data_IF_081078214823
#
_entry.id   IF_081078214823
#
_cell.length_a   1.000
_cell.length_b   1.000
_cell.length_c   1.000
_cell.angle_alpha   90.00
_cell.angle_beta   90.00
_cell.angle_gamma   90.00
#
_symmetry.space_group_name_H-M   'P 1'
#
loop_
_entity.id
_entity.type
_entity.pdbx_description
1 polymer ?
#
# COMPACT_ATOMS: atom_id res chain seq x y z
N UNK A 1 -0.43 -12.16 0.93
CA UNK A 1 -1.05 -11.25 0.70
C UNK A 1 -2.27 -10.54 1.90
N UNK A 2 -2.79 -11.82 2.75
CA UNK A 2 -3.90 -11.66 3.84
C UNK A 2 -2.73 -11.08 4.48
N UNK A 3 -1.69 -11.37 4.92
CA UNK A 3 -1.12 -10.47 6.22
C UNK A 3 -0.43 -9.17 5.62
N UNK A 4 -0.33 -8.89 4.38
CA UNK A 4 0.01 -7.57 3.73
C UNK A 4 -1.20 -6.91 3.97
N UNK A 5 -2.64 -6.74 3.83
CA UNK A 5 -3.55 -6.36 4.22
C UNK A 5 -3.46 -5.88 5.65
N UNK A 6 -3.47 -7.22 6.52
CA UNK A 6 -3.93 -7.04 7.55
C UNK A 6 -2.75 -5.87 7.87
N UNK A 7 -1.34 -5.86 7.62
CA UNK A 7 -0.47 -4.64 8.36
C UNK A 7 -0.87 -3.53 7.73
N UNK A 8 -0.99 -3.14 6.48
CA UNK A 8 -1.49 -1.92 5.67
C UNK A 8 -2.72 -1.58 6.94
N UNK A 9 -3.67 -2.33 6.48
CA UNK A 9 -5.16 -1.81 7.87
C UNK A 9 -4.26 -1.32 8.78
N UNK A 10 -3.50 -2.09 9.85
CA UNK A 10 -3.00 -1.27 10.97
C UNK A 10 -2.22 -0.31 10.57
N UNK A 11 -1.66 -0.24 9.90
CA UNK A 11 -0.56 1.19 9.29
C UNK A 11 -1.87 2.19 9.61
N UNK A 12 -2.59 2.38 8.59
CA UNK A 12 -3.75 3.47 8.66
C UNK A 12 -4.43 3.54 9.93
N UNK A 13 -4.92 2.45 10.40
CA UNK A 13 -5.46 3.10 12.17
C UNK A 13 -4.77 3.28 13.19
N UNK A 14 -3.45 2.53 12.84
CA UNK A 14 -2.44 3.07 14.62
C UNK A 14 -1.43 4.65 14.36
N UNK A 15 -0.98 4.71 12.94
CA UNK A 15 -0.23 5.02 12.57
C UNK A 15 -0.98 6.88 11.69
N UNK A 16 -1.10 6.47 10.98
CA UNK A 16 -1.99 8.06 9.72
C UNK A 16 -3.10 8.63 10.92
N UNK A 17 -4.18 7.66 11.26
CA UNK A 17 -4.91 7.93 11.98
C UNK A 17 -5.11 8.95 13.50
N UNK A 18 -4.15 8.46 13.87
CA UNK A 18 -3.38 9.19 14.87
C UNK A 18 -2.44 9.96 15.12
N UNK A 19 -1.97 10.43 13.91
CA UNK A 19 -1.26 11.32 13.38
C UNK A 19 -2.42 12.48 12.19
N UNK A 20 -3.46 12.04 12.36
CA UNK A 20 -4.25 13.12 11.49
C UNK A 20 -5.49 13.31 13.26
N UNK A 21 -5.16 13.11 13.84
CA UNK A 21 -5.82 13.62 15.08
C UNK A 21 -5.08 14.17 16.45
N UNK A 22 -3.98 14.27 16.22
CA UNK A 22 -2.78 14.76 16.94
C UNK A 22 -2.86 16.43 16.43
N UNK A 23 -3.57 17.08 17.66
CA UNK A 23 -3.80 19.19 17.20
C UNK A 23 -2.24 19.44 16.72
N UNK A 24 -0.95 18.67 17.05
CA UNK A 24 0.39 19.52 16.71
C UNK A 24 0.63 18.93 15.29
N UNK A 25 0.03 18.34 14.54
CA UNK A 25 0.15 18.16 13.07
C UNK A 25 -0.24 19.29 12.68
N UNK A 26 0.88 19.71 11.72
CA UNK A 26 0.59 21.12 10.65
C UNK A 26 -0.95 20.79 9.60
N UNK A 27 -1.19 21.89 8.89
CA UNK A 27 -2.17 21.68 8.49
C UNK A 27 -1.63 20.73 7.16
N UNK A 28 -0.69 21.41 6.50
CA UNK A 28 0.07 20.67 4.99
C UNK A 28 0.22 19.29 5.61
N UNK A 29 0.84 18.67 6.48
CA UNK A 29 0.70 17.15 7.41
C UNK A 29 -0.19 16.57 6.90
N UNK A 30 -1.43 17.11 7.57
CA UNK A 30 -2.44 16.48 7.91
C UNK A 30 -3.85 16.20 6.12
N UNK A 31 -3.63 17.56 5.32
CA UNK A 31 -3.22 17.60 4.07
C UNK A 31 -2.87 16.06 3.27
N UNK A 32 -1.50 16.13 3.42
CA UNK A 32 -0.62 14.57 2.94
C UNK A 32 -1.22 13.52 3.67
N UNK A 33 -1.52 13.50 4.97
CA UNK A 33 -2.05 11.97 5.92
C UNK A 33 -3.40 11.64 5.23
N UNK A 34 -4.23 12.83 4.52
CA UNK A 34 -5.70 12.36 3.98
C UNK A 34 -5.34 11.76 2.91
N UNK A 35 -4.06 12.21 2.41
CA UNK A 35 -4.40 11.22 0.92
C UNK A 35 -3.77 10.24 0.93
N UNK A 36 -2.91 10.10 2.31
CA UNK A 36 -2.21 8.90 2.26
C UNK A 36 -2.78 7.61 2.48
N UNK A 37 -4.05 8.42 3.66
CA UNK A 37 -5.15 7.34 4.35
C UNK A 37 -5.82 6.99 2.76
N UNK A 38 -6.64 7.64 1.94
CA UNK A 38 -7.23 7.35 1.04
C UNK A 38 -6.60 6.58 0.04
N UNK A 39 -5.66 6.83 -0.82
CA UNK A 39 -4.58 5.95 -1.52
C UNK A 39 -3.76 4.63 -0.90
N UNK A 40 -3.48 4.76 0.84
CA UNK A 40 -3.60 3.45 1.37
C UNK A 40 -4.80 2.62 1.81
N UNK A 41 -6.10 2.98 1.90
CA UNK A 41 -7.11 2.41 1.56
C UNK A 41 -7.98 1.49 0.24
N UNK A 42 -7.21 2.65 -0.84
CA UNK A 42 -7.16 2.14 -2.37
C UNK A 42 -5.83 0.83 -2.55
N UNK A 43 -4.49 1.02 -1.85
CA UNK A 43 -4.15 -0.27 -1.72
C UNK A 43 -4.44 -1.59 -1.02
N UNK A 44 -5.51 -1.06 0.10
CA UNK A 44 -5.71 -1.98 0.82
C UNK A 44 -6.72 -2.94 -0.25
N UNK A 45 -8.12 -2.14 -0.78
CA UNK A 45 -8.71 -3.00 -1.46
C UNK A 45 -7.98 -3.72 -2.82
N UNK A 46 -6.76 -3.32 -3.15
CA UNK A 46 -5.84 -3.82 -4.33
C UNK A 46 -5.60 -5.02 -3.96
N UNK A 47 -4.76 -4.98 -2.65
CA UNK A 47 -3.92 -6.34 -2.41
C UNK A 47 -5.39 -7.57 -1.70
N UNK A 48 -6.21 -6.98 -1.65
CA UNK A 48 -7.63 -7.86 -1.23
C UNK A 48 -8.13 -8.62 -2.35
N UNK A 49 -8.32 -7.95 -3.77
CA UNK A 49 -8.88 -8.40 -4.97
C UNK A 49 -7.79 -9.18 -5.88
N UNK A 50 -6.08 -8.99 -5.64
CA UNK A 50 -5.08 -9.66 -6.11
C UNK A 50 -5.37 -11.07 -5.49
N UNK A 51 -5.78 -10.99 -4.11
CA UNK A 51 -5.97 -12.62 -3.27
C UNK A 51 -7.41 -13.45 -4.12
N UNK A 52 -8.25 -12.76 -4.69
CA UNK A 52 -9.42 -13.67 -5.65
C UNK A 52 -9.26 -13.48 -6.66
N UNK A 53 -8.16 -12.77 -7.54
CA UNK A 53 -7.77 -13.07 -8.80
C UNK A 53 -6.52 -14.13 -8.70
N UNK A 54 -5.61 -14.69 -7.87
CA UNK A 54 -4.79 -15.40 -7.69
C UNK A 54 -5.94 -16.52 -7.16
N UNK A 55 -6.96 -16.46 -6.24
CA UNK A 55 -7.46 -17.48 -6.11
C UNK A 55 -8.47 -18.50 -7.46
N UNK A 56 -8.65 -17.20 -8.20
CA UNK A 56 -9.45 -17.60 -9.28
C UNK A 56 -9.08 -18.29 -10.66
N UNK A 57 -7.51 -18.11 -10.73
CA UNK A 57 -6.62 -18.22 -11.67
C UNK A 57 -6.55 -17.10 -12.64
N UNK A 58 -6.97 -15.90 -12.22
CA UNK A 58 -6.76 -14.33 -13.05
C UNK A 58 -5.14 -14.04 -12.74
N UNK A 59 -4.40 -14.21 -12.95
CA UNK A 59 -2.92 -13.92 -12.93
C UNK A 59 -2.42 -12.84 -13.51
N UNK A 60 -3.00 -12.57 -14.48
CA UNK A 60 -3.01 -11.05 -15.08
C UNK A 60 -3.82 -9.88 -14.41
N UNK A 61 -5.40 -9.94 -13.83
CA UNK A 61 -5.58 -9.35 -12.98
C UNK A 61 -4.87 -8.79 -11.56
N UNK A 62 -4.62 -10.50 -10.82
CA UNK A 62 -3.54 -9.53 -9.89
C UNK A 62 -2.54 -9.61 -9.99
N UNK A 63 -1.81 -8.88 -10.75
CA UNK A 63 -0.34 -8.41 -11.20
C UNK A 63 -0.89 -6.96 -11.42
N UNK A 64 -2.08 -6.23 -12.18
CA UNK A 64 -2.42 -5.12 -12.26
C UNK A 64 -2.66 -4.77 -10.70
N UNK A 65 -3.17 -5.57 -9.96
CA UNK A 65 -3.37 -5.49 -8.52
C UNK A 65 -2.72 -5.30 -7.84
N UNK A 66 -1.41 -5.91 -7.68
CA UNK A 66 -0.08 -5.55 -7.35
C UNK A 66 0.42 -3.97 -7.26
N UNK A 67 -0.12 -4.03 -8.70
CA UNK A 67 0.77 -2.52 -9.53
C UNK A 67 0.03 -1.90 -9.03
N UNK A 68 -0.82 -1.95 -8.69
CA UNK A 68 -2.18 -0.51 -8.26
C UNK A 68 -2.03 -0.55 -7.17
N UNK A 69 -1.31 -1.02 -6.20
CA UNK A 69 -0.98 -1.33 -4.68
C UNK A 69 -0.04 -0.87 -4.62
N UNK A 70 1.26 -1.17 -5.13
CA UNK A 70 2.81 -0.56 -5.27
C UNK A 70 2.44 1.13 -5.36
N UNK A 71 1.98 1.26 -6.69
CA UNK A 71 1.54 3.37 -7.49
C UNK A 71 0.92 3.85 -6.00
N UNK A 72 -0.15 3.06 -5.56
CA UNK A 72 -0.95 3.95 -4.33
C UNK A 72 0.12 4.23 -3.40
N UNK A 73 1.05 3.48 -2.96
CA UNK A 73 1.63 3.52 -1.74
C UNK A 73 2.82 4.14 -2.20
N UNK A 74 3.25 4.89 -3.09
CA UNK A 74 3.88 6.03 -3.90
C UNK A 74 3.93 7.28 -4.05
N UNK A 75 1.92 7.50 -4.30
CA UNK A 75 1.17 8.24 -4.53
C UNK A 75 1.08 9.10 -2.78
N UNK A 76 1.23 7.99 -1.50
CA UNK A 76 1.62 9.13 -0.34
C UNK A 76 2.90 9.72 -0.10
N UNK A 77 4.08 8.88 -0.30
CA UNK A 77 4.91 9.35 -0.37
C UNK A 77 6.08 10.56 -0.86
N UNK A 78 5.16 10.45 -2.40
CA UNK A 78 5.13 12.43 -3.08
C UNK A 78 4.38 13.29 -2.56
N UNK A 79 3.53 13.14 -1.30
CA UNK A 79 2.97 14.09 -0.79
C UNK A 79 3.82 14.82 0.07
N UNK A 80 4.47 14.46 0.84
CA UNK A 80 5.28 14.76 2.12
C UNK A 80 6.20 16.07 0.56
N UNK A 81 6.82 16.92 1.61
CA UNK A 81 7.36 18.14 0.81
C UNK A 81 8.87 17.58 0.57
N UNK A 82 9.57 17.20 0.84
CA UNK A 82 10.99 16.71 1.13
C UNK A 82 11.38 15.90 2.90
N UNK A 83 10.75 16.04 3.50
CA UNK A 83 10.24 15.64 4.65
C UNK A 83 9.71 13.74 4.81
N UNK A 84 11.46 13.49 4.84
CA UNK A 84 11.11 11.72 5.40
C UNK A 84 10.70 11.37 6.60
N UNK A 85 9.40 10.86 6.48
CA UNK A 85 9.27 10.56 7.81
C UNK A 85 9.73 9.00 7.50
N UNK A 86 10.55 9.41 9.09
CA UNK A 86 11.22 7.47 8.79
C UNK A 86 10.48 6.51 9.20
N UNK A 87 9.30 6.88 9.73
CA UNK A 87 8.02 5.34 9.51
C UNK A 87 7.35 5.47 8.54
N UNK A 88 7.01 6.03 7.99
CA UNK A 88 6.34 6.32 6.39
C UNK A 88 7.33 5.51 5.47
N UNK A 89 9.15 6.28 5.20
CA UNK A 89 9.34 5.48 4.41
C UNK A 89 10.03 3.99 5.05
N UNK A 90 9.66 3.61 6.06
CA UNK A 90 10.01 2.29 6.36
C UNK A 90 8.58 1.65 6.23
N UNK A 91 7.38 2.07 5.80
CA UNK A 91 6.12 1.65 5.50
C UNK A 91 6.36 1.02 4.07
N UNK A 92 6.91 1.89 2.91
CA UNK A 92 6.93 2.45 2.15
C UNK A 92 7.96 1.31 1.36
N UNK A 93 9.30 1.58 2.00
CA UNK A 93 9.71 0.56 1.49
C UNK A 93 9.30 -1.40 1.69
N UNK A 94 8.45 -1.32 3.34
CA UNK A 94 8.46 -2.87 3.31
C UNK A 94 7.07 -2.87 2.21
N UNK A 95 6.24 -2.37 2.04
CA UNK A 95 4.95 -2.72 0.86
C UNK A 95 5.97 -2.89 -0.45
N UNK A 96 6.62 -2.09 -1.08
CA UNK A 96 7.37 -1.94 -2.50
C UNK A 96 8.11 -3.63 -2.35
N UNK A 97 8.90 -3.93 -1.20
CA UNK A 97 9.29 -5.32 -1.05
C UNK A 97 8.50 -6.38 -1.59
N UNK A 98 7.32 -6.38 -0.46
CA UNK A 98 5.87 -7.19 -0.39
C UNK A 98 5.65 -7.22 -2.12
N UNK A 99 4.91 -6.20 -2.81
CA UNK A 99 5.04 -5.93 -4.46
C UNK A 99 5.72 -6.82 -4.95
N UNK A 100 6.81 -6.11 -5.62
CA UNK A 100 7.69 -7.26 -6.07
C UNK A 100 8.17 -8.25 -5.69
N UNK A 101 7.75 -8.99 -4.59
CA UNK A 101 7.42 -10.50 -4.14
C UNK A 101 6.27 -11.32 -4.52
N UNK A 102 5.16 -10.28 -4.71
CA UNK A 102 3.71 -10.66 -5.13
C UNK A 102 4.15 -10.90 -6.84
N UNK A 103 4.91 -9.85 -7.16
CA UNK A 103 4.45 -9.77 -8.87
C UNK A 103 5.19 -10.77 -9.77
N UNK A 104 7.05 -11.06 -9.01
CA UNK A 104 7.68 -12.11 -9.36
C UNK A 104 6.53 -13.53 -9.43
N UNK A 105 5.96 -13.61 -7.81
CA UNK A 105 5.35 -15.05 -7.68
C UNK A 105 4.07 -15.14 -9.23
N UNK A 106 3.25 -14.19 -8.98
CA UNK A 106 2.13 -14.28 -9.98
C UNK A 106 2.79 -14.40 -11.15
N UNK A 107 3.89 -13.70 -11.92
CA UNK A 107 4.58 -14.02 -13.26
C UNK A 107 5.20 -15.43 -13.41
N UNK A 108 5.54 -16.46 -12.07
CA UNK A 108 6.01 -17.63 -12.26
C UNK A 108 5.25 -18.20 -12.56
N UNK A 109 4.20 -18.23 -11.53
CA UNK A 109 2.94 -18.89 -11.66
C UNK A 109 2.21 -19.04 -13.15
N UNK A 110 2.29 -17.89 -13.86
CA UNK A 110 1.30 -17.50 -14.95
C UNK A 110 2.19 -18.25 -15.92
N UNK A 111 3.69 -18.43 -15.97
CA UNK A 111 4.32 -19.27 -16.95
C UNK A 111 4.51 -20.66 -16.80
N UNK A 112 3.79 -21.25 -15.86
CA UNK A 112 3.79 -22.78 -15.45
C UNK A 112 2.24 -23.75 -15.91
N UNK A 113 1.45 -22.82 -16.18
CA UNK A 113 0.36 -23.17 -16.67
C UNK A 113 -0.15 -22.61 -17.98
#
# INVERSE_FOLDING_TARGET
MKATADKLEKFISTVVEKRLKDPKTDESDKECLQQCQEVYESALDAIQKSVEDVSSGDFFKANVDVSAFSTNIDTCDECFSGMTDPEFQKFDDWARGVASDCLDKIVKYSNTY
#
